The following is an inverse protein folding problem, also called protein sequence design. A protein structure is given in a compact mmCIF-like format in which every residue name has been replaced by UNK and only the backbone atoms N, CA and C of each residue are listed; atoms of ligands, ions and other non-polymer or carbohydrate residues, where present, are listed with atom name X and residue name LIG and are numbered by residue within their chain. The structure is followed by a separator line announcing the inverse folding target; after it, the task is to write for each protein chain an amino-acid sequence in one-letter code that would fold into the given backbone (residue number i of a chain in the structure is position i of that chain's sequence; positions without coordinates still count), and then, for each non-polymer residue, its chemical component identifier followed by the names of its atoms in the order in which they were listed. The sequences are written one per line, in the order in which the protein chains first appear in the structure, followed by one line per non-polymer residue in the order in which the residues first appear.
data_IF_024970632429
#
_entry.id   IF_024970632429
#
_cell.length_a   1.000
_cell.length_b   1.000
_cell.length_c   1.000
_cell.angle_alpha   90.00
_cell.angle_beta   90.00
_cell.angle_gamma   90.00
#
_symmetry.space_group_name_H-M   'P 1'
#
loop_
_entity.id
_entity.type
_entity.pdbx_description
1 polymer ?
#
# COMPACT_ATOMS: atom_id res chain seq x y z
N UNK A 1 -3.18 9.42 41.25
CA UNK A 1 -2.83 9.16 40.10
C UNK A 1 -4.03 8.81 39.25
N UNK A 2 -5.00 9.40 38.96
CA UNK A 2 -6.58 8.44 38.81
C UNK A 2 -6.51 9.18 36.78
N UNK A 3 -6.02 7.55 35.77
CA UNK A 3 -5.84 7.68 35.02
C UNK A 3 -7.46 7.53 34.06
N UNK A 4 -7.62 8.43 33.63
CA UNK A 4 -8.94 8.41 33.03
C UNK A 4 -8.66 8.39 31.37
N UNK A 5 -8.86 6.72 31.44
CA UNK A 5 -9.12 5.84 30.19
C UNK A 5 -10.56 6.41 29.43
N UNK A 6 -10.42 7.94 28.57
CA UNK A 6 -11.62 8.04 28.02
C UNK A 6 -11.79 6.63 27.00
N UNK A 7 -12.97 5.65 27.56
CA UNK A 7 -13.31 4.88 26.11
C UNK A 7 -14.67 5.19 25.73
N UNK A 8 -14.86 5.85 24.56
CA UNK A 8 -16.15 6.59 23.91
C UNK A 8 -16.67 5.45 23.39
N UNK A 9 -17.63 5.00 24.05
CA UNK A 9 -18.49 3.64 23.55
C UNK A 9 -19.56 4.49 22.90
N UNK A 10 -19.59 5.65 22.81
CA UNK A 10 -20.88 5.62 22.04
C UNK A 10 -20.76 7.34 21.19
N UNK A 11 -19.64 7.52 20.73
CA UNK A 11 -19.14 8.27 19.51
C UNK A 11 -19.34 7.09 18.24
N UNK A 12 -20.23 8.01 17.11
CA UNK A 12 -20.15 7.52 16.01
C UNK A 12 -18.97 7.09 15.38
N UNK A 13 -18.45 5.56 15.06
CA UNK A 13 -17.16 5.17 14.48
C UNK A 13 -17.12 5.93 13.17
N UNK A 14 -16.24 7.30 13.21
CA UNK A 14 -16.36 7.78 12.11
C UNK A 14 -14.58 7.58 11.40
N UNK A 15 -15.33 6.57 10.23
CA UNK A 15 -14.31 6.24 9.50
C UNK A 15 -13.46 7.26 8.89
N UNK A 16 -12.06 7.49 9.24
CA UNK A 16 -11.60 8.47 8.48
C UNK A 16 -10.69 7.69 7.64
N UNK A 17 -11.33 7.85 5.54
CA UNK A 17 -10.47 7.32 4.90
C UNK A 17 -8.91 7.37 5.37
N UNK A 18 -7.85 5.84 5.56
CA UNK A 18 -6.81 5.69 5.26
C UNK A 18 -5.97 5.56 6.70
N UNK A 19 -7.08 5.69 7.29
CA UNK A 19 -6.63 5.68 8.90
C UNK A 19 -7.20 4.79 9.51
N UNK A 20 -6.24 3.43 10.02
CA UNK A 20 -6.64 2.06 10.34
C UNK A 20 -6.95 2.36 11.94
N UNK A 21 -6.25 3.08 12.53
CA UNK A 21 -7.14 3.60 14.24
C UNK A 21 -6.18 4.79 14.73
N UNK A 22 -7.21 5.64 15.70
CA UNK A 22 -6.71 6.94 16.47
C UNK A 22 -6.36 6.32 17.92
N UNK A 23 -5.62 6.74 18.83
CA UNK A 23 -5.33 6.86 19.84
C UNK A 23 -5.03 7.98 20.24
N UNK A 24 -6.24 8.10 21.35
CA UNK A 24 -6.02 9.53 22.14
C UNK A 24 -5.92 9.10 23.67
N UNK A 25 -4.73 9.78 24.25
CA UNK A 25 -3.89 10.15 25.18
C UNK A 25 -3.63 11.39 26.06
N UNK A 26 -4.70 11.39 27.29
CA UNK A 26 -4.82 12.65 28.04
C UNK A 26 -3.81 12.58 29.09
N UNK A 27 -2.59 13.33 28.75
CA UNK A 27 -1.69 13.61 30.05
C UNK A 27 -2.11 14.82 31.15
N UNK A 28 -2.60 15.00 32.45
CA UNK A 28 -2.76 15.77 33.08
C UNK A 28 -1.96 16.88 33.40
N UNK A 29 -1.52 18.01 33.38
CA UNK A 29 -2.58 19.06 33.47
C UNK A 29 -3.77 19.41 32.56
N UNK A 30 -2.69 19.48 31.19
CA UNK A 30 -3.39 20.17 29.83
C UNK A 30 -2.98 19.67 28.37
N UNK A 31 -2.53 18.58 28.63
CA UNK A 31 -2.07 17.57 27.00
C UNK A 31 -2.63 16.19 26.81
N UNK A 32 -2.75 16.82 25.15
CA UNK A 32 -3.70 15.82 24.33
C UNK A 32 -2.57 14.99 24.15
N UNK A 33 -2.32 13.84 23.79
CA UNK A 33 -1.51 12.77 22.94
C UNK A 33 -2.50 12.24 21.88
N UNK A 34 -2.12 12.37 20.49
CA UNK A 34 -3.02 11.77 19.53
C UNK A 34 -2.32 11.15 18.40
N UNK A 35 -1.88 9.50 18.57
CA UNK A 35 -1.30 8.62 17.77
C UNK A 35 -1.86 8.16 17.04
N UNK A 36 -2.07 8.41 15.51
CA UNK A 36 -2.70 8.06 14.25
C UNK A 36 -1.99 7.28 13.97
N UNK A 37 -2.37 5.77 13.31
CA UNK A 37 -2.09 4.72 12.84
C UNK A 37 -2.64 4.82 11.65
N UNK A 38 -2.28 4.77 10.28
CA UNK A 38 -2.79 4.73 9.13
C UNK A 38 -2.41 3.07 8.51
N UNK A 39 -3.40 3.07 7.35
CA UNK A 39 -4.05 1.76 6.80
C UNK A 39 -2.42 1.22 5.92
N UNK A 40 -2.17 0.36 5.72
CA UNK A 40 -0.75 -0.15 5.30
C UNK A 40 -1.36 -0.73 3.91
N UNK A 41 -0.97 0.31 2.80
CA UNK A 41 -1.37 0.42 1.51
C UNK A 41 -0.76 0.08 0.89
N UNK A 42 -0.61 -1.12 0.15
CA UNK A 42 0.64 -1.37 -0.82
C UNK A 42 0.61 -1.43 -2.71
N UNK A 43 -0.30 -1.06 -2.82
CA UNK A 43 -1.06 -0.67 -4.08
C UNK A 43 -2.55 -0.22 -4.56
N UNK A 44 -3.29 0.08 -5.59
CA UNK A 44 -4.36 0.35 -6.07
C UNK A 44 -4.71 -0.42 -7.48
N UNK A 45 -5.70 -1.08 -7.21
CA UNK A 45 -6.66 -1.33 -8.92
C UNK A 45 -7.60 0.18 -9.24
N UNK A 46 -7.76 0.18 -10.66
CA UNK A 46 -8.99 0.79 -10.83
C UNK A 46 -10.31 0.22 -11.77
N UNK A 47 -11.17 0.35 -10.78
CA UNK A 47 -12.44 -0.10 -10.36
C UNK A 47 -13.39 0.58 -11.01
N UNK A 48 -14.55 0.25 -12.01
CA UNK A 48 -15.56 1.42 -12.05
C UNK A 48 -15.66 2.52 -12.07
N UNK A 49 -14.20 3.45 -11.73
CA UNK A 49 -14.67 4.67 -12.11
C UNK A 49 -13.79 5.01 -10.73
N UNK A 50 -13.25 3.90 -9.93
CA UNK A 50 -12.99 4.34 -8.46
C UNK A 50 -11.44 3.84 -8.51
N UNK A 51 -11.16 4.04 -7.49
CA UNK A 51 -9.34 3.62 -6.92
C UNK A 51 -9.34 2.28 -5.87
N UNK A 52 -9.52 1.58 -5.75
CA UNK A 52 -9.72 0.79 -4.92
C UNK A 52 -7.87 -0.21 -4.21
N UNK A 53 -8.13 0.57 -2.81
CA UNK A 53 -6.39 0.26 -2.58
C UNK A 53 -6.39 -0.71 -1.44
N UNK A 54 -5.80 -1.43 -1.44
CA UNK A 54 -5.49 -2.90 -0.69
C UNK A 54 -3.86 -2.97 -0.19
N UNK A 55 -4.21 -3.90 0.98
CA UNK A 55 -3.25 -3.73 1.83
C UNK A 55 -2.36 -5.12 1.60
N UNK A 56 -0.76 -5.29 2.05
CA UNK A 56 -0.09 -6.78 2.36
C UNK A 56 -0.79 -7.78 2.36
N UNK A 57 -2.06 -7.92 2.41
CA UNK A 57 -2.96 -9.40 2.66
C UNK A 57 -4.40 -9.08 1.38
N UNK A 58 -3.86 -8.54 0.24
CA UNK A 58 -4.60 -8.22 -0.74
C UNK A 58 -5.92 -7.77 -0.05
N UNK A 59 -6.33 -7.25 0.98
CA UNK A 59 -7.67 -7.17 1.42
C UNK A 59 -8.26 -5.04 1.28
N UNK A 60 -9.12 -5.35 0.34
CA UNK A 60 -9.50 -4.02 -0.22
C UNK A 60 -9.69 -3.06 0.86
N UNK A 61 -8.63 -2.20 1.83
CA UNK A 61 -9.17 -1.29 2.46
C UNK A 61 -9.82 0.02 2.76
N UNK A 62 -9.61 0.31 1.53
CA UNK A 62 -10.35 2.01 0.92
C UNK A 62 -10.76 1.57 -0.72
N UNK A 63 -11.84 3.05 -0.51
CA UNK A 63 -12.17 3.17 -2.21
C UNK A 63 -12.27 4.86 -2.19
N UNK A 64 -12.03 5.50 -2.94
CA UNK A 64 -11.30 6.52 -3.78
C UNK A 64 -11.71 6.89 -5.24
N UNK A 65 -12.76 8.15 -5.17
CA UNK A 65 -12.83 8.78 -6.42
C UNK A 65 -11.57 9.52 -6.96
N UNK A 66 -10.51 9.79 -5.90
CA UNK A 66 -9.61 10.32 -6.62
C UNK A 66 -8.25 9.86 -5.62
N UNK A 67 -7.44 9.49 -7.02
CA UNK A 67 -6.05 9.30 -6.85
C UNK A 67 -5.34 9.89 -5.44
N UNK A 68 -4.30 8.85 -5.04
CA UNK A 68 -3.29 9.00 -3.90
C UNK A 68 -2.23 9.17 -4.24
N UNK A 69 -1.49 10.17 -3.79
CA UNK A 69 0.11 10.35 -4.81
C UNK A 69 0.77 9.33 -3.71
N UNK A 70 2.11 8.40 -4.39
CA UNK A 70 3.12 8.01 -3.94
C UNK A 70 2.31 6.70 -3.68
N UNK A 71 1.14 5.96 -4.59
CA UNK A 71 0.28 4.60 -4.15
C UNK A 71 0.39 4.29 -5.74
N UNK A 72 1.50 3.20 -5.64
CA UNK A 72 1.61 2.73 -6.99
C UNK A 72 0.18 1.82 -7.68
N UNK A 73 -0.15 1.87 -9.11
CA UNK A 73 -1.01 1.33 -9.64
C UNK A 73 -0.75 -0.28 -9.48
N UNK A 74 -1.52 -1.06 -9.61
CA UNK A 74 -1.20 -2.51 -10.12
C UNK A 74 -1.79 -3.18 -11.30
N UNK A 75 -0.81 -3.61 -11.95
CA UNK A 75 -1.83 -4.07 -13.62
C UNK A 75 -1.50 -5.61 -13.58
N UNK A 76 -2.20 -6.09 -13.99
CA UNK A 76 -1.71 -7.37 -15.00
C UNK A 76 -2.60 -8.95 -13.82
N UNK A 77 -3.53 -7.76 -12.28
CA UNK A 77 -4.70 -8.61 -11.79
C UNK A 77 -6.23 -9.36 -12.68
N UNK A 78 -6.04 -10.19 -12.52
CA UNK A 78 -6.91 -10.86 -13.18
C UNK A 78 -7.83 -11.11 -11.83
N UNK A 79 -9.27 -10.24 -11.58
CA UNK A 79 -10.59 -10.80 -10.44
C UNK A 79 -11.41 -10.07 -11.10
N UNK A 80 -12.80 -11.25 -10.68
CA UNK A 80 -14.02 -11.27 -10.92
C UNK A 80 -14.93 -10.01 -10.34
N UNK A 81 -14.97 -9.69 -8.83
CA UNK A 81 -15.45 -8.34 -8.41
C UNK A 81 -14.67 -8.02 -7.13
N UNK A 82 -14.88 -6.75 -6.81
CA UNK A 82 -13.83 -6.34 -5.85
C UNK A 82 -14.93 -5.59 -4.97
N UNK A 83 -15.13 -5.93 -3.47
CA UNK A 83 -15.86 -5.75 -2.37
C UNK A 83 -14.95 -4.81 -1.42
N UNK A 84 -15.23 -3.65 -0.65
CA UNK A 84 -14.64 -3.36 0.37
C UNK A 84 -14.63 -4.09 1.67
N UNK A 85 -13.34 -4.18 2.38
CA UNK A 85 -13.05 -4.93 3.57
C UNK A 85 -13.09 -6.55 2.81
N UNK A 86 -13.13 -7.19 1.95
CA UNK A 86 -12.78 -8.42 1.54
C UNK A 86 -11.56 -7.85 0.76
N UNK A 87 -11.06 -9.71 0.91
CA UNK A 87 -9.67 -9.69 -0.39
C UNK A 87 -10.05 -9.87 -1.88
N UNK A 88 -9.19 -9.52 -2.53
CA UNK A 88 -9.35 -9.93 -3.70
C UNK A 88 -9.04 -10.75 -4.20
N UNK A 89 -10.07 -11.40 -5.04
CA UNK A 89 -10.23 -13.09 -5.52
C UNK A 89 -9.60 -12.58 -6.99
N UNK A 90 -8.06 -13.07 -6.66
CA UNK A 90 -7.14 -13.04 -7.59
C UNK A 90 -6.66 -14.42 -7.98
N UNK A 91 -6.28 -15.06 -9.55
CA UNK A 91 -6.60 -16.40 -9.68
C UNK A 91 -4.92 -17.00 -8.60
N UNK A 92 -3.87 -15.74 -8.31
CA UNK A 92 -2.40 -16.58 -8.23
C UNK A 92 -2.60 -15.39 -6.44
N UNK A 93 -2.95 -16.19 -5.23
CA UNK A 93 -2.80 -15.04 -4.26
C UNK A 93 -1.25 -15.03 -3.60
N UNK A 94 0.05 -15.55 -4.06
CA UNK A 94 0.92 -15.17 -3.68
C UNK A 94 1.25 -14.02 -4.55
N UNK A 95 0.78 -13.27 -5.67
CA UNK A 95 1.20 -11.88 -6.30
C UNK A 95 1.52 -10.86 -4.96
N UNK A 96 0.47 -10.71 -4.16
CA UNK A 96 0.22 -9.79 -2.85
C UNK A 96 1.44 -9.94 -2.43
N UNK A 97 2.37 -11.44 -1.83
CA UNK A 97 3.56 -11.27 -1.43
C UNK A 97 5.14 -10.51 -1.97
N UNK A 98 4.93 -11.01 -3.30
CA UNK A 98 5.56 -10.64 -4.27
C UNK A 98 5.32 -9.12 -4.45
N UNK A 99 4.83 -8.80 -4.82
CA UNK A 99 3.86 -7.16 -4.32
C UNK A 99 4.83 -6.44 -3.04
N UNK A 100 4.60 -6.89 -1.86
CA UNK A 100 4.49 -6.41 -0.76
C UNK A 100 6.60 -6.48 -0.97
N UNK A 101 7.35 -7.46 -1.19
CA UNK A 101 8.68 -7.62 -1.04
C UNK A 101 9.34 -6.46 -2.12
N UNK A 102 8.83 -6.53 -3.17
CA UNK A 102 8.93 -5.55 -4.37
C UNK A 102 8.78 -4.32 -3.18
N UNK A 103 7.49 -3.93 -2.91
CA UNK A 103 8.10 -2.28 -2.30
C UNK A 103 8.45 -2.72 -1.30
N UNK A 104 9.19 -3.45 -0.38
CA UNK A 104 9.73 -3.22 1.03
C UNK A 104 11.37 -2.81 0.13
N UNK A 105 11.49 -2.91 -0.75
CA UNK A 105 13.03 -3.03 -1.30
C UNK A 105 13.14 -1.27 -1.90
N UNK A 106 11.63 -1.17 -2.48
CA UNK A 106 11.37 0.62 -3.08
C UNK A 106 11.59 1.75 -2.11
N UNK A 107 10.84 1.38 -0.78
CA UNK A 107 10.96 2.18 0.07
C UNK A 107 12.29 1.98 0.73
N UNK A 108 13.22 0.97 0.46
CA UNK A 108 14.25 1.29 1.31
C UNK A 108 15.32 1.92 0.47
N UNK A 109 15.17 2.23 -0.68
CA UNK A 109 16.25 2.89 -1.57
C UNK A 109 15.36 4.47 -1.97
N UNK A 110 14.30 4.17 -1.12
CA UNK A 110 13.37 5.94 -1.58
C UNK A 110 13.23 6.06 -3.17
N UNK A 111 12.65 4.75 -3.40
CA UNK A 111 12.60 5.30 -5.41
C UNK A 111 10.76 5.07 -5.46
N UNK A 112 9.93 5.90 -5.88
CA UNK A 112 8.83 6.03 -6.08
C UNK A 112 8.50 5.57 -7.70
N UNK A 113 8.01 5.06 -7.81
CA UNK A 113 7.25 4.23 -8.68
C UNK A 113 5.52 4.34 -9.01
N UNK A 114 5.10 4.85 -10.43
CA UNK A 114 3.91 4.81 -10.97
C UNK A 114 3.10 3.44 -10.66
N UNK A 115 3.64 2.41 -11.77
CA UNK A 115 3.06 1.25 -11.70
C UNK A 115 3.80 0.09 -11.85
N UNK A 116 2.95 -1.17 -10.95
CA UNK A 116 3.75 -2.54 -10.48
C UNK A 116 2.63 -3.14 -11.95
N UNK A 117 3.55 -3.84 -12.55
CA UNK A 117 2.78 -4.55 -13.84
C UNK A 117 3.16 -6.19 -13.43
N UNK A 118 2.32 -7.27 -13.24
CA UNK A 118 2.48 -8.45 -12.93
C UNK A 118 1.72 -9.42 -13.87
N UNK A 119 2.98 -10.29 -14.65
CA UNK A 119 2.27 -11.06 -16.19
C UNK A 119 1.59 -12.25 -15.24
N UNK A 120 1.05 -13.59 -16.17
CA UNK A 120 0.42 -14.49 -15.60
C UNK A 120 1.64 -15.56 -15.11
N UNK A 121 2.84 -15.24 -15.51
CA UNK A 121 3.86 -15.86 -14.88
C UNK A 121 4.58 -15.41 -13.09
N UNK A 122 4.08 -14.68 -13.09
CA UNK A 122 4.42 -13.42 -11.29
C UNK A 122 5.82 -12.96 -12.06
N UNK A 123 6.19 -12.94 -13.12
CA UNK A 123 6.90 -11.61 -13.63
C UNK A 123 7.05 -10.01 -13.47
N UNK A 124 7.37 -9.24 -12.28
CA UNK A 124 7.26 -7.89 -11.78
C UNK A 124 7.71 -7.28 -12.58
N UNK A 125 7.52 -6.32 -13.57
CA UNK A 125 7.79 -5.17 -14.00
C UNK A 125 7.46 -3.91 -13.45
N UNK A 126 8.20 -2.26 -12.89
CA UNK A 126 8.09 -1.24 -12.86
C UNK A 126 7.76 0.05 -13.43
N UNK A 127 6.82 0.75 -13.66
CA UNK A 127 7.18 2.15 -14.56
C UNK A 127 7.39 3.29 -13.54
N UNK A 128 8.74 3.94 -14.18
CA UNK A 128 9.17 5.14 -13.74
C UNK A 128 8.93 6.14 -14.76
N UNK A 129 7.87 7.14 -14.41
CA UNK A 129 7.69 7.98 -15.55
C UNK A 129 7.51 7.60 -16.92
N UNK A 130 8.44 7.32 -17.86
CA UNK A 130 8.33 6.41 -19.06
C UNK A 130 9.28 5.66 -19.37
N UNK A 131 9.57 5.02 -17.94
CA UNK A 131 10.61 3.78 -18.10
C UNK A 131 10.10 2.62 -17.55
N UNK A 132 9.97 1.13 -18.02
CA UNK A 132 9.58 -0.04 -18.02
C UNK A 132 10.53 -0.19 -17.34
N UNK A 133 11.11 -1.19 -16.54
CA UNK A 133 11.75 -1.70 -16.20
C UNK A 133 11.23 -3.25 -15.79
N UNK A 134 11.91 -4.31 -16.07
CA UNK A 134 11.87 -6.03 -15.99
C UNK A 134 12.35 -6.64 -14.88
N UNK A 135 11.79 -6.70 -13.60
CA UNK A 135 12.38 -7.13 -12.37
C UNK A 135 12.31 -9.11 -12.48
N UNK A 136 11.56 -9.48 -13.06
CA UNK A 136 11.16 -10.75 -12.89
C UNK A 136 10.42 -11.02 -11.68
N UNK A 137 10.34 -12.06 -11.31
CA UNK A 137 10.12 -12.49 -10.03
C UNK A 137 11.07 -13.63 -8.73
N UNK A 138 12.05 -13.54 -9.15
CA UNK A 138 13.00 -13.62 -7.93
C UNK A 138 13.58 -12.93 -7.07
N UNK A 139 13.39 -13.08 -5.71
CA UNK A 139 13.52 -12.20 -4.86
C UNK A 139 15.48 -11.50 -4.90
N UNK A 140 16.44 -12.50 -5.33
CA UNK A 140 17.65 -11.97 -5.14
C UNK A 140 17.61 -11.56 -6.34
N UNK A 141 17.43 -11.63 -7.80
CA UNK A 141 17.39 -10.89 -9.21
C UNK A 141 16.67 -9.29 -8.32
N UNK A 142 15.19 -9.46 -7.69
CA UNK A 142 14.48 -7.88 -7.59
C UNK A 142 15.58 -7.49 -7.33
N UNK A 143 16.23 -7.57 -5.75
CA UNK A 143 17.22 -6.64 -4.92
C UNK A 143 18.28 -6.34 -5.56
N UNK A 144 19.15 -7.10 -6.45
CA UNK A 144 20.04 -6.38 -7.74
C UNK A 144 19.42 -5.11 -8.24
N UNK A 145 18.73 -5.54 -9.28
CA UNK A 145 17.65 -4.70 -10.11
C UNK A 145 17.37 -3.09 -9.74
N UNK A 146 16.91 -3.40 -8.23
CA UNK A 146 16.57 -2.30 -7.68
C UNK A 146 17.68 -1.38 -7.03
N UNK A 147 18.50 -2.18 -6.96
CA UNK A 147 20.37 -1.32 -6.03
C UNK A 147 20.44 -1.40 -7.74
N UNK A 148 20.43 -1.32 -8.72
CA UNK A 148 21.23 -0.84 -9.55
C UNK A 148 20.10 0.26 -10.00
N UNK A 149 19.28 0.37 -10.31
CA UNK A 149 18.14 1.44 -10.73
C UNK A 149 18.67 2.50 -9.67
N UNK A 150 18.72 2.37 -7.83
CA UNK A 150 19.41 3.23 -7.14
C UNK A 150 20.34 4.02 -7.70
N UNK A 151 21.76 3.14 -8.21
CA UNK A 151 23.35 3.42 -8.27
C UNK A 151 22.58 4.62 -9.91
N UNK A 152 22.22 4.15 -10.34
CA UNK A 152 21.67 5.18 -11.58
C UNK A 152 21.27 6.15 -11.41
N UNK A 153 20.23 6.33 -10.51
CA UNK A 153 19.59 7.59 -9.70
C UNK A 153 20.44 8.49 -9.38
N UNK A 154 21.44 8.16 -8.30
CA UNK A 154 22.45 9.03 -7.76
C UNK A 154 23.31 9.26 -8.66
N UNK A 155 24.00 9.15 -9.75
CA UNK A 155 25.24 8.71 -10.64
C UNK A 155 24.23 9.90 -11.29
N UNK A 156 23.11 10.45 -12.13
CA UNK A 156 22.68 11.83 -12.52
C UNK A 156 22.65 12.89 -12.19
#
# INVERSE_FOLDING_TARGET
MILFKYTDKKAPKLEIPFIAKTVIDIKWPSTINITVYEKSIIGYVHYYGSYMYFDKDGTVVESSCQLIDGIPEIKGLTYNHIVLNEKLDVNVPEVFGAIMDLKQYLDKYNIDIDEIDVDDELQLSVKIGKIKVLLGNDSVMLSEKIYELYDSKIRR
#
